data_IF_209845793535
#
_entry.id   IF_209845793535
#
_cell.length_a   1.000
_cell.length_b   1.000
_cell.length_c   1.000
_cell.angle_alpha   90.00
_cell.angle_beta   90.00
_cell.angle_gamma   90.00
#
_symmetry.space_group_name_H-M   'P 1'
#
loop_
_entity.id
_entity.type
_entity.pdbx_description
1 polymer ?
#
# COMPACT_ATOMS: atom_id res chain seq x y z
N UNK A 1 24.79 45.00 -7.71
CA UNK A 1 25.17 43.37 -8.61
C UNK A 1 25.00 42.29 -6.80
N UNK A 2 23.68 41.92 -6.74
CA UNK A 2 23.28 41.07 -5.83
C UNK A 2 23.03 39.15 -6.31
N UNK A 3 24.01 38.48 -6.83
CA UNK A 3 23.48 37.49 -7.34
C UNK A 3 24.07 36.21 -6.33
N UNK A 4 22.88 36.28 -5.50
CA UNK A 4 22.77 35.47 -4.33
C UNK A 4 23.64 33.92 -5.02
N UNK A 5 24.72 33.24 -5.29
CA UNK A 5 25.38 32.40 -5.28
C UNK A 5 24.28 31.26 -4.53
N UNK A 6 23.63 30.45 -5.60
CA UNK A 6 22.64 29.66 -4.85
C UNK A 6 23.55 28.08 -4.59
N UNK A 7 23.28 28.06 -3.39
CA UNK A 7 24.18 26.71 -2.88
C UNK A 7 24.18 25.03 -3.95
N UNK A 8 25.48 24.87 -4.20
CA UNK A 8 25.05 23.51 -4.99
C UNK A 8 24.18 22.24 -4.00
N UNK A 9 22.66 22.27 -4.82
CA UNK A 9 21.93 21.06 -4.62
C UNK A 9 22.76 19.96 -4.15
N UNK A 10 22.69 19.09 -3.60
CA UNK A 10 23.23 17.80 -3.41
C UNK A 10 22.32 16.84 -4.18
N UNK A 11 23.41 16.06 -5.29
CA UNK A 11 22.51 15.19 -6.08
C UNK A 11 22.52 13.63 -5.34
N UNK A 12 20.64 13.81 -5.27
CA UNK A 12 20.37 12.43 -4.73
C UNK A 12 19.51 11.66 -5.95
N UNK A 13 18.94 10.25 -6.18
CA UNK A 13 18.31 9.77 -6.27
C UNK A 13 17.08 10.10 -6.73
N UNK A 14 16.50 10.72 -5.85
CA UNK A 14 15.27 11.11 -5.86
C UNK A 14 15.08 12.35 -7.00
N UNK A 15 15.87 13.06 -6.92
CA UNK A 15 16.23 14.36 -7.81
C UNK A 15 16.69 14.28 -8.44
N UNK A 16 17.37 13.00 -9.23
CA UNK A 16 18.30 12.89 -10.55
C UNK A 16 17.35 12.08 -11.09
N UNK A 17 16.37 11.38 -10.82
CA UNK A 17 14.98 10.70 -11.12
C UNK A 17 14.22 10.71 -12.71
N UNK A 18 14.64 9.79 -13.40
CA UNK A 18 14.55 10.04 -15.21
C UNK A 18 12.93 10.74 -15.36
N UNK A 19 12.86 11.48 -15.89
CA UNK A 19 11.57 11.79 -16.37
C UNK A 19 10.59 10.71 -16.53
N UNK A 20 9.66 10.30 -16.12
CA UNK A 20 8.58 9.66 -16.34
C UNK A 20 7.26 10.11 -17.29
N UNK A 21 6.96 9.40 -18.30
CA UNK A 21 5.78 10.29 -18.96
C UNK A 21 4.68 9.84 -18.96
N UNK A 22 4.39 9.07 -17.74
CA UNK A 22 2.94 8.87 -17.32
C UNK A 22 3.06 9.13 -16.05
N UNK A 23 3.95 10.38 -15.79
CA UNK A 23 3.60 11.20 -14.34
C UNK A 23 1.71 11.71 -14.33
N UNK A 24 1.12 11.60 -13.21
CA UNK A 24 -0.27 12.14 -13.85
C UNK A 24 -0.24 13.55 -12.81
N UNK A 25 -0.23 14.41 -13.57
CA UNK A 25 -1.03 15.84 -12.84
C UNK A 25 -2.45 15.94 -12.56
N UNK A 26 -2.86 17.11 -12.82
CA UNK A 26 -4.29 17.63 -12.40
C UNK A 26 -4.98 17.20 -13.77
N UNK A 27 -4.94 16.09 -14.12
CA UNK A 27 -5.62 15.79 -16.00
C UNK A 27 -7.07 15.64 -15.31
N UNK A 28 -8.15 16.23 -16.05
CA UNK A 28 -9.41 15.92 -16.06
C UNK A 28 -9.78 14.50 -16.52
N UNK A 29 -9.15 13.71 -17.25
CA UNK A 29 -9.25 12.84 -18.11
C UNK A 29 -8.75 11.84 -17.16
N UNK A 30 -8.43 12.04 -16.42
CA UNK A 30 -7.71 10.85 -15.12
C UNK A 30 -8.39 10.23 -14.54
N UNK A 31 -9.28 11.67 -13.81
CA UNK A 31 -9.91 12.16 -12.40
C UNK A 31 -11.38 11.51 -12.97
N UNK A 32 -11.78 11.44 -14.72
CA UNK A 32 -12.87 10.93 -15.34
C UNK A 32 -12.72 9.62 -15.16
N UNK A 33 -11.95 8.95 -15.55
CA UNK A 33 -11.00 7.14 -15.57
C UNK A 33 -11.28 7.03 -14.08
N UNK A 34 -10.96 7.86 -13.16
CA UNK A 34 -10.87 7.34 -11.54
C UNK A 34 -12.48 7.05 -10.97
N UNK A 35 -13.27 8.23 -11.77
CA UNK A 35 -14.70 8.17 -11.12
C UNK A 35 -15.31 7.21 -11.73
N UNK A 36 -15.20 6.58 -12.82
CA UNK A 36 -15.89 5.26 -13.20
C UNK A 36 -15.21 4.00 -12.85
N UNK A 37 -14.05 3.97 -12.86
CA UNK A 37 -13.38 2.37 -12.32
C UNK A 37 -13.38 1.34 -11.72
N UNK A 38 -13.62 0.66 -11.61
CA UNK A 38 -13.99 -0.72 -10.62
C UNK A 38 -14.15 -0.24 -9.44
N UNK A 39 -13.02 0.59 -8.84
CA UNK A 39 -12.51 0.71 -7.73
C UNK A 39 -13.46 2.01 -6.91
N UNK A 40 -14.11 2.55 -7.94
CA UNK A 40 -14.87 3.82 -7.60
C UNK A 40 -15.49 3.75 -6.21
N UNK A 41 -16.74 2.49 -6.78
CA UNK A 41 -17.50 2.51 -5.29
C UNK A 41 -16.98 2.36 -3.96
N UNK A 42 -15.75 1.32 -3.52
CA UNK A 42 -15.16 1.63 -2.43
C UNK A 42 -14.65 3.07 -1.75
N UNK A 43 -14.05 3.77 -3.13
CA UNK A 43 -13.46 4.78 -2.32
C UNK A 43 -14.55 6.25 -2.16
N UNK A 44 -15.68 6.02 -2.79
CA UNK A 44 -16.89 6.50 -2.47
C UNK A 44 -17.79 5.78 -1.50
N UNK A 45 -17.33 5.01 -0.40
CA UNK A 45 -17.72 4.53 0.69
C UNK A 45 -18.97 3.73 0.37
N UNK A 46 -19.71 3.32 -0.58
CA UNK A 46 -20.77 2.79 -0.58
C UNK A 46 -20.76 1.68 -0.79
N UNK A 47 -19.60 0.81 -0.97
CA UNK A 47 -19.58 -0.71 -1.06
C UNK A 47 -18.38 -0.78 0.12
N UNK A 48 -18.54 -1.44 1.92
CA UNK A 48 -17.16 -2.20 2.42
C UNK A 48 -17.06 -3.13 1.75
N UNK A 49 -15.06 -3.38 1.69
CA UNK A 49 -14.64 -4.18 1.15
C UNK A 49 -14.30 -5.11 2.08
N UNK A 50 -14.94 -6.69 1.57
CA UNK A 50 -14.90 -8.08 2.24
C UNK A 50 -13.48 -8.75 1.38
N UNK A 51 -12.73 -9.06 2.17
CA UNK A 51 -11.57 -9.83 1.59
C UNK A 51 -11.23 -11.15 2.16
N UNK A 52 -11.29 -11.85 1.22
CA UNK A 52 -10.60 -13.57 1.26
C UNK A 52 -9.21 -13.56 1.35
N UNK A 53 -8.77 -14.25 2.42
CA UNK A 53 -7.39 -14.22 2.26
C UNK A 53 -7.03 -16.11 2.37
N UNK A 54 -6.04 -16.50 1.24
CA UNK A 54 -5.52 -17.97 1.30
C UNK A 54 -3.94 -18.26 0.69
N UNK A 55 -3.89 -19.12 1.42
CA UNK A 55 -2.39 -19.65 1.01
C UNK A 55 -1.96 -20.46 -0.44
N UNK A 56 -1.11 -20.35 -0.91
CA UNK A 56 -0.43 -22.53 -1.60
C UNK A 56 -1.20 -23.05 -0.87
N UNK A 57 -1.37 -24.07 -1.71
CA UNK A 57 -1.74 -25.79 -0.99
C UNK A 57 -0.29 -26.15 -0.41
N UNK A 58 -0.49 -26.68 0.70
CA UNK A 58 0.40 -26.37 2.34
C UNK A 58 1.02 -25.95 2.99
N UNK A 59 0.91 -24.75 2.95
CA UNK A 59 1.74 -23.96 3.70
C UNK A 59 2.73 -24.28 4.88
N UNK A 60 3.50 -23.82 5.28
CA UNK A 60 4.32 -23.69 6.65
C UNK A 60 3.60 -22.89 7.35
N UNK A 61 3.81 -23.75 8.93
CA UNK A 61 3.47 -22.82 10.22
C UNK A 61 3.86 -21.46 10.30
N UNK A 62 4.66 -21.12 9.87
CA UNK A 62 5.08 -19.72 9.92
C UNK A 62 4.49 -18.61 9.00
N UNK A 63 4.01 -19.08 8.11
CA UNK A 63 2.86 -18.65 7.03
C UNK A 63 1.81 -17.69 8.06
N UNK A 64 1.09 -18.55 8.85
CA UNK A 64 -0.09 -18.45 9.84
C UNK A 64 0.19 -17.47 10.42
N UNK A 65 1.36 -17.07 10.87
CA UNK A 65 1.80 -15.78 11.97
C UNK A 65 1.72 -13.85 11.04
N UNK A 66 1.78 -14.72 9.92
CA UNK A 66 1.63 -13.58 9.36
C UNK A 66 0.36 -13.19 8.54
N UNK A 67 -0.33 -14.26 8.32
CA UNK A 67 -1.66 -13.97 8.10
C UNK A 67 -2.58 -13.58 9.54
N UNK A 68 -2.51 -14.18 10.57
CA UNK A 68 -2.74 -13.25 11.67
C UNK A 68 -2.82 -11.94 11.82
N UNK A 69 -0.95 -11.33 11.40
CA UNK A 69 -0.68 -10.38 11.50
C UNK A 69 -1.53 -9.22 10.61
N UNK A 70 -1.99 -9.76 9.07
CA UNK A 70 -3.04 -9.25 7.79
C UNK A 70 -4.38 -9.31 8.20
N UNK A 71 -4.91 -10.25 8.80
CA UNK A 71 -5.73 -9.91 9.69
C UNK A 71 -6.74 -9.12 10.40
N UNK A 72 -5.40 -8.74 11.28
CA UNK A 72 -5.44 -7.24 12.43
C UNK A 72 -4.52 -5.69 11.40
N UNK A 73 -4.20 -6.17 10.12
CA UNK A 73 -3.83 -5.01 9.26
C UNK A 73 -5.10 -4.50 8.30
N UNK A 74 -6.31 -5.29 7.77
CA UNK A 74 -6.66 -5.29 6.68
C UNK A 74 -8.17 -5.66 7.48
N UNK A 75 -8.79 -4.74 7.57
CA UNK A 75 -10.79 -4.76 8.41
C UNK A 75 -11.00 -5.81 7.70
N UNK A 76 -12.31 -6.81 8.06
CA UNK A 76 -12.84 -7.76 7.18
C UNK A 76 -12.00 -8.71 6.44
N UNK A 77 -10.89 -8.74 7.02
CA UNK A 77 -10.02 -9.82 6.24
C UNK A 77 -10.47 -11.74 6.72
N UNK A 78 -10.69 -12.52 6.12
CA UNK A 78 -10.89 -13.38 6.15
C UNK A 78 -10.31 -14.49 5.67
N UNK A 79 -9.07 -15.44 6.88
CA UNK A 79 -8.70 -16.44 6.35
C UNK A 79 -9.78 -17.59 5.79
N UNK A 80 -9.32 -18.45 4.64
CA UNK A 80 -9.53 -19.58 4.02
C UNK A 80 -8.37 -20.75 3.99
N UNK A 81 -8.21 -21.99 4.79
CA UNK A 81 -8.14 -23.06 4.02
C UNK A 81 -7.93 -23.15 2.52
N UNK A 82 -6.69 -23.25 2.54
CA UNK A 82 -6.94 -22.97 0.21
C UNK A 82 -7.05 -24.72 -0.24
N UNK A 83 -6.76 -25.69 0.85
CA UNK A 83 -7.20 -27.19 0.65
C UNK A 83 -6.64 -27.56 -0.99
N UNK A 84 -7.79 -28.31 -1.96
CA UNK A 84 -7.09 -28.55 -3.18
C UNK A 84 -7.53 -27.83 -4.16
N UNK A 85 -8.34 -26.81 -4.11
CA UNK A 85 -8.84 -25.57 -5.37
C UNK A 85 -8.31 -24.80 -5.68
N UNK A 86 -8.12 -25.20 -7.64
CA UNK A 86 -7.64 -23.75 -7.79
C UNK A 86 -8.01 -22.81 -7.61
N UNK A 87 -6.66 -21.50 -8.68
CA UNK A 87 -7.13 -20.31 -8.16
C UNK A 87 -8.45 -19.53 -8.84
N UNK A 88 -8.98 -19.77 -10.03
CA UNK A 88 -10.16 -19.81 -10.53
C UNK A 88 -11.52 -20.65 -9.84
N UNK A 89 -11.45 -21.82 -9.18
CA UNK A 89 -12.37 -22.35 -8.17
C UNK A 89 -12.59 -21.06 -6.97
N UNK A 90 -11.38 -20.58 -6.52
CA UNK A 90 -11.64 -20.04 -5.38
C UNK A 90 -11.91 -18.55 -5.60
N UNK A 91 -11.73 -18.15 -6.78
CA UNK A 91 -12.41 -16.78 -6.99
C UNK A 91 -13.84 -16.80 -7.28
N UNK A 92 -14.38 -17.65 -8.31
CA UNK A 92 -15.76 -18.24 -8.00
C UNK A 92 -16.56 -18.31 -7.04
N UNK A 93 -15.92 -19.16 -6.01
CA UNK A 93 -16.35 -19.17 -4.52
C UNK A 93 -16.69 -17.71 -3.91
N UNK A 94 -15.70 -17.44 -4.34
CA UNK A 94 -15.04 -15.80 -3.45
C UNK A 94 -16.55 -14.62 -3.81
N UNK A 95 -16.54 -14.89 -5.15
CA UNK A 95 -17.62 -14.39 -5.79
C UNK A 95 -18.87 -14.59 -5.66
N UNK A 96 -20.00 -15.93 -5.10
CA UNK A 96 -20.72 -16.42 -4.78
C UNK A 96 -21.04 -16.16 -3.36
N UNK A 97 -20.20 -15.39 -3.00
CA UNK A 97 -20.42 -15.09 -0.82
C UNK A 97 -19.73 -13.89 -0.90
N UNK A 98 -19.86 -12.55 -1.96
CA UNK A 98 -19.75 -11.72 -1.60
C UNK A 98 -18.42 -11.11 -1.55
N UNK A 99 -17.47 -11.93 -1.39
CA UNK A 99 -16.23 -11.25 -1.35
C UNK A 99 -15.88 -10.38 -2.40
N UNK A 100 -15.61 -9.15 -2.39
CA UNK A 100 -15.07 -8.43 -2.69
C UNK A 100 -13.52 -8.35 -3.55
N UNK A 101 -12.73 -9.13 -2.94
CA UNK A 101 -11.23 -9.32 -3.00
C UNK A 101 -10.68 -10.40 -2.49
N UNK A 102 -9.71 -11.05 -3.42
CA UNK A 102 -8.98 -12.64 -2.70
C UNK A 102 -7.77 -12.48 -3.09
N UNK A 103 -6.99 -12.51 -1.59
CA UNK A 103 -5.64 -12.47 -1.57
C UNK A 103 -4.85 -13.99 -1.45
N UNK A 104 -3.63 -14.10 -2.31
CA UNK A 104 -2.98 -15.82 -2.71
C UNK A 104 -1.99 -15.15 -2.09
N UNK A 105 -1.42 -15.72 -0.67
CA UNK A 105 -0.37 -16.23 -0.18
C UNK A 105 0.68 -17.24 -0.70
N UNK A 106 1.96 -16.42 -1.41
CA UNK A 106 2.86 -17.90 -1.81
C UNK A 106 4.21 -18.04 -0.70
N UNK A 107 4.56 -18.97 -0.77
CA UNK A 107 5.77 -19.33 0.30
C UNK A 107 7.20 -20.22 -0.26
N UNK A 108 8.37 -19.61 -0.13
CA UNK A 108 8.94 -20.47 -0.70
C UNK A 108 10.04 -20.58 0.35
N UNK A 109 11.00 -21.94 1.23
CA UNK A 109 11.53 -22.04 1.96
C UNK A 109 11.34 -21.56 3.37
N UNK A 110 9.80 -21.90 3.63
CA UNK A 110 9.23 -21.51 4.91
C UNK A 110 9.02 -19.66 4.87
N UNK A 111 9.27 -19.29 3.73
CA UNK A 111 8.83 -17.62 3.84
C UNK A 111 8.21 -16.93 2.58
N UNK A 112 7.32 -16.05 3.12
CA UNK A 112 6.53 -15.74 2.40
C UNK A 112 7.12 -14.57 1.48
N UNK A 113 7.22 -15.18 -0.04
CA UNK A 113 7.86 -14.46 -1.03
C UNK A 113 6.74 -13.94 -1.84
N UNK A 114 5.48 -14.47 -2.62
CA UNK A 114 4.64 -13.55 -3.36
C UNK A 114 3.08 -13.70 -2.61
N UNK A 115 2.53 -12.16 -3.12
CA UNK A 115 0.99 -11.66 -2.44
C UNK A 115 0.60 -11.58 -4.33
N UNK A 116 -0.81 -12.30 -4.16
CA UNK A 116 -1.63 -12.59 -5.99
C UNK A 116 -2.65 -11.55 -4.60
N UNK A 117 -3.31 -10.53 -5.53
CA UNK A 117 -4.51 -10.05 -5.28
C UNK A 117 -5.73 -9.62 -6.32
N UNK A 118 -6.52 -10.24 -6.06
CA UNK A 118 -7.38 -10.16 -6.99
C UNK A 118 -8.64 -9.31 -6.89
N UNK A 119 -9.33 -8.44 -7.29
CA UNK A 119 -10.47 -7.93 -7.33
C UNK A 119 -11.51 -9.00 -8.22
N UNK A 120 -12.33 -9.54 -7.33
CA UNK A 120 -13.56 -10.77 -8.13
C UNK A 120 -14.57 -10.22 -8.38
N UNK A 121 -15.28 -9.22 -7.38
CA UNK A 121 -16.61 -8.81 -7.81
C UNK A 121 -17.62 -9.45 -7.25
N UNK A 122 -18.65 -9.20 -6.52
CA UNK A 122 -19.50 -9.84 -6.16
C UNK A 122 -20.52 -10.72 -7.25
N UNK A 123 -21.27 -11.42 -7.43
CA UNK A 123 -21.86 -12.42 -8.43
C UNK A 123 -22.61 -11.25 -9.42
N UNK A 124 -22.87 -9.97 -9.30
CA UNK A 124 -23.30 -9.23 -10.02
C UNK A 124 -22.35 -8.02 -10.32
N UNK A 125 -21.45 -7.76 -10.15
CA UNK A 125 -20.26 -6.55 -10.03
C UNK A 125 -19.45 -6.85 -10.93
N UNK A 126 -18.58 -5.28 -11.54
CA UNK A 126 -17.59 -5.90 -12.00
C UNK A 126 -16.40 -6.42 -11.55
N UNK A 127 -15.92 -7.39 -11.88
CA UNK A 127 -14.62 -8.21 -12.16
C UNK A 127 -13.67 -6.79 -12.26
N UNK A 128 -12.57 -7.03 -11.53
CA UNK A 128 -11.39 -5.67 -11.44
C UNK A 128 -10.08 -6.57 -11.75
N UNK A 129 -8.89 -5.74 -12.02
CA UNK A 129 -7.92 -6.41 -12.45
C UNK A 129 -6.88 -7.25 -10.76
N UNK A 130 -6.28 -8.33 -11.50
CA UNK A 130 -5.51 -8.86 -10.31
C UNK A 130 -3.87 -8.43 -10.99
N UNK A 131 -3.34 -8.45 -9.44
CA UNK A 131 -1.87 -8.13 -9.24
C UNK A 131 -0.95 -8.96 -8.65
N UNK A 132 -0.13 -9.54 -8.97
CA UNK A 132 1.24 -10.25 -8.05
C UNK A 132 2.11 -9.26 -7.86
N UNK A 133 2.43 -9.83 -6.59
CA UNK A 133 3.38 -8.69 -5.40
C UNK A 133 4.42 -9.83 -5.36
N UNK A 134 5.85 -9.83 -5.68
CA UNK A 134 6.97 -10.17 -4.57
C UNK A 134 6.64 -9.35 -3.20
N UNK A 135 6.80 -10.23 -2.23
CA UNK A 135 6.86 -10.20 -0.81
C UNK A 135 8.16 -10.40 -0.59
N UNK A 136 8.39 -9.43 0.28
CA UNK A 136 10.30 -9.25 0.65
C UNK A 136 10.04 -8.89 2.08
N UNK A 137 11.14 -9.00 3.18
CA UNK A 137 11.20 -8.62 4.45
C UNK A 137 10.44 -8.51 5.59
N UNK A 138 9.38 -9.60 5.10
CA UNK A 138 8.42 -9.71 6.34
C UNK A 138 8.98 -10.35 7.80
N UNK A 139 8.06 -9.22 8.31
CA UNK A 139 8.43 -9.13 9.86
C UNK A 139 7.51 -9.50 10.29
N UNK A 140 6.89 -10.22 11.62
CA UNK A 140 6.02 -10.04 12.04
C UNK A 140 5.70 -9.42 12.85
N UNK A 141 4.73 -8.55 13.77
CA UNK A 141 4.42 -8.02 15.01
C UNK A 141 4.76 -8.44 15.93
N UNK A 142 5.00 -10.10 16.79
CA UNK A 142 5.70 -10.42 17.84
C UNK A 142 6.85 -9.98 17.55
N UNK A 143 7.89 -10.03 16.79
CA UNK A 143 9.16 -9.88 16.81
C UNK A 143 9.25 -8.13 16.64
N UNK A 144 8.54 -7.39 16.41
CA UNK A 144 8.90 -6.12 16.57
C UNK A 144 8.96 -5.33 18.31
N UNK A 145 9.84 -4.90 18.36
CA UNK A 145 10.23 -4.62 19.95
C UNK A 145 9.21 -3.06 20.07
N UNK A 146 8.74 -3.08 20.97
CA UNK A 146 7.91 -1.97 22.13
C UNK A 146 6.69 -1.86 21.09
N UNK A 147 6.12 -2.99 20.20
CA UNK A 147 4.95 -3.14 19.54
C UNK A 147 4.00 -2.93 20.25
N UNK A 148 2.48 -2.14 19.96
CA UNK A 148 1.60 -2.00 20.52
C UNK A 148 0.39 -2.97 20.08
N UNK A 149 -0.43 -3.03 20.95
CA UNK A 149 -1.63 -3.85 20.18
C UNK A 149 -2.80 -3.27 19.32
N UNK A 150 -3.14 -3.70 18.28
CA UNK A 150 -3.87 -3.06 17.49
C UNK A 150 -5.78 -3.42 18.31
N UNK A 151 -6.44 -2.70 17.65
CA UNK A 151 -7.87 -2.22 18.05
C UNK A 151 -8.54 -3.08 16.90
N UNK A 152 -9.97 -3.38 17.38
CA UNK A 152 -11.01 -2.90 16.13
C UNK A 152 -10.92 -2.05 14.89
N UNK A 153 -10.94 -0.83 15.81
CA UNK A 153 -10.84 0.59 15.11
C UNK A 153 -10.39 0.65 13.06
N UNK A 154 -11.14 0.51 12.34
CA UNK A 154 -11.08 0.63 11.06
C UNK A 154 -9.66 1.94 11.03
N UNK A 155 -8.34 1.78 10.18
CA UNK A 155 -6.95 2.72 10.43
C UNK A 155 -7.36 4.02 9.33
N UNK A 156 -6.97 4.62 9.12
CA UNK A 156 -6.80 5.70 7.76
C UNK A 156 -5.79 4.96 7.43
N UNK A 157 -5.84 5.79 6.13
CA UNK A 157 -5.26 4.98 4.86
C UNK A 157 -4.10 5.87 4.35
N UNK A 158 -2.91 5.60 4.29
CA UNK A 158 -2.08 6.66 3.86
C UNK A 158 -1.21 5.66 2.33
N UNK A 159 -1.59 6.52 1.51
CA UNK A 159 -1.40 6.24 0.02
C UNK A 159 0.10 7.16 -0.34
N UNK A 160 1.20 6.74 0.07
CA UNK A 160 2.22 7.79 -1.03
C UNK A 160 2.95 7.16 -1.77
N UNK A 161 3.13 8.28 -2.45
CA UNK A 161 4.21 7.63 -3.60
C UNK A 161 4.03 7.21 -5.07
N UNK A 162 2.27 7.13 -5.51
CA UNK A 162 1.82 6.27 -6.63
C UNK A 162 1.74 7.66 -7.23
N UNK A 163 2.86 7.66 -8.04
CA UNK A 163 2.30 9.00 -9.03
C UNK A 163 1.79 8.70 -10.77
N UNK A 164 2.55 7.72 -11.16
CA UNK A 164 2.31 7.60 -12.37
C UNK A 164 1.02 6.91 -12.69
N UNK A 165 0.79 6.56 -13.99
CA UNK A 165 -1.03 5.96 -14.25
C UNK A 165 -1.17 4.49 -13.92
N UNK A 166 -0.07 3.64 -13.91
CA UNK A 166 0.43 2.37 -13.50
C UNK A 166 0.44 2.77 -11.52
N UNK A 167 0.71 3.76 -11.28
CA UNK A 167 0.91 4.25 -9.82
C UNK A 167 -0.69 4.18 -9.05
N UNK A 168 -1.09 4.96 -9.50
CA UNK A 168 -2.52 5.41 -9.16
C UNK A 168 -3.39 3.68 -9.54
N UNK A 169 -3.14 3.23 -10.51
CA UNK A 169 -4.19 2.25 -10.70
C UNK A 169 -3.48 0.88 -9.37
N UNK A 170 -2.37 0.92 -9.36
CA UNK A 170 -1.80 0.08 -8.10
C UNK A 170 -2.60 0.55 -6.63
N UNK A 171 -2.34 1.77 -6.54
CA UNK A 171 -2.66 2.34 -5.52
C UNK A 171 -4.12 2.38 -5.22
N UNK A 172 -4.93 2.39 -6.28
CA UNK A 172 -6.57 2.22 -5.68
C UNK A 172 -6.65 0.47 -5.26
N UNK A 173 -6.14 -0.14 -6.64
CA UNK A 173 -6.04 -1.49 -5.98
C UNK A 173 -5.54 -2.09 -4.24
N UNK A 174 -5.06 -1.07 -3.85
CA UNK A 174 -4.28 -1.42 -2.44
C UNK A 174 -5.41 -0.66 -1.59
N UNK A 175 -5.82 0.34 -2.06
CA UNK A 175 -6.87 1.10 -0.72
C UNK A 175 -8.14 0.45 -1.23
N UNK A 176 -8.60 0.04 -2.30
CA UNK A 176 -9.71 -0.85 -2.37
C UNK A 176 -9.99 -1.72 -1.26
N UNK A 177 -8.63 -2.57 -0.90
CA UNK A 177 -8.80 -3.18 0.07
C UNK A 177 -9.45 -3.00 1.57
N UNK A 178 -9.66 -1.55 1.57
CA UNK A 178 -9.81 -0.98 3.47
C UNK A 178 -11.15 -0.33 3.24
N UNK A 179 -11.68 -0.29 4.15
CA UNK A 179 -13.22 0.85 4.41
C UNK A 179 -12.28 2.33 3.89
N UNK A 180 -13.49 3.15 3.29
CA UNK A 180 -12.28 4.69 3.36
C UNK A 180 -13.59 5.35 4.57
N UNK A 181 -14.32 4.90 5.80
CA UNK A 181 -14.47 5.35 7.20
C UNK A 181 -13.71 5.47 8.01
N UNK A 182 -12.41 5.91 8.08
CA UNK A 182 -11.59 5.77 9.31
C UNK A 182 -12.24 6.30 10.51
N UNK A 183 -11.70 5.77 11.38
CA UNK A 183 -12.00 5.86 13.11
C UNK A 183 -10.78 6.63 13.40
N UNK A 184 -10.64 7.84 13.29
CA UNK A 184 -9.60 8.70 14.15
C UNK A 184 -9.46 8.08 15.68
N UNK A 185 -10.62 8.07 16.29
CA UNK A 185 -10.63 7.72 17.83
C UNK A 185 -9.73 6.77 18.18
N UNK A 186 -9.46 5.73 16.80
CA UNK A 186 -8.88 4.27 17.06
C UNK A 186 -6.65 5.15 17.02
N UNK A 187 -6.96 6.34 16.59
CA UNK A 187 -5.55 6.70 15.92
C UNK A 187 -4.81 5.68 15.09
N UNK A 188 -5.12 5.03 14.22
CA UNK A 188 -4.57 3.65 13.45
C UNK A 188 -4.72 4.61 11.95
N UNK A 189 -3.36 3.67 11.57
CA UNK A 189 -3.29 4.35 10.19
C UNK A 189 -1.94 3.10 9.34
N UNK A 190 -2.92 2.91 8.24
CA UNK A 190 -1.81 1.85 7.35
C UNK A 190 -1.54 2.31 6.30
N UNK A 191 0.02 2.62 6.34
CA UNK A 191 0.68 3.21 4.92
C UNK A 191 1.53 2.17 4.28
N UNK A 192 0.70 2.98 3.03
CA UNK A 192 1.67 1.96 1.53
C UNK A 192 2.33 3.42 1.09
N UNK A 193 3.86 3.10 0.90
CA UNK A 193 5.03 4.01 0.75
C UNK A 193 5.68 3.43 0.15
N UNK A 194 5.15 4.04 -1.14
CA UNK A 194 6.00 3.42 -2.63
C UNK A 194 7.54 4.33 -2.63
N UNK A 195 8.65 3.75 -2.59
CA UNK A 195 9.60 4.20 -3.00
C UNK A 195 10.46 3.71 -4.01
N UNK A 196 10.66 3.91 -5.63
CA UNK A 196 11.39 3.67 -6.08
C UNK A 196 10.60 2.01 -6.50
N UNK A 197 9.94 1.47 -7.20
CA UNK A 197 8.86 0.36 -6.97
C UNK A 197 8.82 -1.02 -5.96
N UNK A 198 9.87 -0.25 -4.48
CA UNK A 198 9.02 -0.51 -3.56
C UNK A 198 8.02 -0.46 -2.88
N UNK A 199 6.99 -1.07 -2.30
CA UNK A 199 5.73 -0.07 -2.17
C UNK A 199 6.53 -0.77 -0.29
N UNK A 200 6.40 -0.06 0.86
CA UNK A 200 6.73 -0.33 2.24
C UNK A 200 5.32 -0.24 3.05
N UNK A 201 4.84 -1.76 3.48
CA UNK A 201 3.41 -1.37 4.19
C UNK A 201 3.94 -1.67 5.91
N UNK A 202 3.22 -0.47 6.15
CA UNK A 202 3.42 -0.32 7.87
C UNK A 202 2.14 -0.37 8.27
N UNK A 203 1.59 -0.57 9.76
CA UNK A 203 0.62 -0.53 10.53
C UNK A 203 1.14 0.09 11.80
N UNK A 204 0.99 1.39 11.78
CA UNK A 204 0.90 2.62 13.41
C UNK A 204 -0.41 2.94 13.94
N UNK A 205 -0.31 2.91 14.92
CA UNK A 205 -0.73 4.32 16.41
C UNK A 205 0.09 5.56 15.99
N UNK A 206 -0.75 6.53 16.11
CA UNK A 206 -0.01 7.58 16.12
C UNK A 206 -0.57 8.72 17.80
N UNK A 207 0.24 10.00 17.92
CA UNK A 207 0.14 10.15 18.82
C UNK A 207 0.52 11.79 18.44
N UNK A 208 -0.33 13.08 18.22
CA UNK A 208 0.28 14.13 18.06
C UNK A 208 0.73 15.37 19.69
N UNK A 209 1.90 15.56 19.34
CA UNK A 209 3.07 16.13 20.80
C UNK A 209 3.14 17.73 20.16
N UNK A 210 2.68 18.26 20.50
CA UNK A 210 2.82 19.91 20.96
C UNK A 210 4.42 19.80 21.39
N UNK A 211 5.90 20.45 20.49
CA UNK A 211 6.73 20.52 21.22
C UNK A 211 6.79 22.10 21.52
N UNK A 212 6.67 22.38 23.11
CA UNK A 212 7.38 23.58 23.63
C UNK A 212 8.52 23.69 23.18
N UNK A 213 8.83 24.49 22.42
CA UNK A 213 10.40 24.86 22.07
C UNK A 213 11.31 24.98 23.18
N UNK A 214 12.07 24.86 23.96
CA UNK A 214 13.19 25.47 24.61
C UNK A 214 13.42 26.80 24.49
N UNK A 215 13.37 27.59 25.19
CA UNK A 215 13.42 29.21 24.78
C UNK A 215 15.00 29.34 24.93
N UNK A 216 15.55 28.91 23.74
CA UNK A 216 16.76 29.63 23.30
C UNK A 216 17.33 30.93 23.61
N UNK A 217 17.57 31.07 24.58
CA UNK A 217 17.85 32.66 25.20
C UNK A 217 18.75 32.91 23.61
N UNK A 218 18.23 34.16 23.67
CA UNK A 218 18.84 35.42 22.42
C UNK A 218 20.09 35.47 23.17
N UNK A 219 20.75 36.01 21.71
CA UNK A 219 21.78 37.06 22.23
C UNK A 219 21.34 37.80 21.48
N UNK A 220 21.91 38.90 22.24
CA UNK A 220 21.54 40.73 22.35
C UNK A 220 20.64 41.47 20.82
N UNK A 221 21.42 41.08 19.84
CA UNK A 221 21.16 41.74 18.45
C UNK A 221 20.67 41.65 17.65
N UNK A 222 19.66 40.99 17.62
CA UNK A 222 18.17 40.41 16.62
C UNK A 222 17.19 40.85 16.50
N UNK A 223 17.04 42.26 16.25
CA UNK A 223 15.42 42.95 16.25
C UNK A 223 14.50 42.20 14.94
N UNK A 224 14.56 41.10 15.16
CA UNK A 224 13.49 40.29 14.04
C UNK A 224 12.50 39.60 15.03
N UNK A 225 11.31 40.19 14.15
CA UNK A 225 9.97 39.49 15.36
C UNK A 225 10.06 37.62 15.22
N UNK A 226 9.74 36.90 16.16
CA UNK A 226 10.00 36.09 16.23
C UNK A 226 9.03 35.39 15.61
N UNK A 227 8.33 34.67 14.65
CA UNK A 227 6.98 34.16 14.48
C UNK A 227 7.19 32.63 15.60
N UNK A 228 6.44 32.48 16.16
CA UNK A 228 6.29 31.44 16.97
C UNK A 228 5.61 30.96 16.55
N UNK A 229 6.04 29.84 15.07
CA UNK A 229 5.35 28.24 14.44
C UNK A 229 5.33 27.31 15.47
N UNK A 230 4.10 26.75 16.58
CA UNK A 230 3.97 25.82 17.42
C UNK A 230 4.66 25.23 16.26
N UNK A 231 5.26 24.05 16.53
CA UNK A 231 5.92 22.62 15.65
C UNK A 231 5.15 21.03 16.68
N UNK A 232 3.62 21.25 15.84
CA UNK A 232 2.94 19.63 16.03
C UNK A 232 4.36 18.70 15.76
N UNK A 233 4.31 17.58 16.11
CA UNK A 233 5.18 15.87 15.45
C UNK A 233 4.21 15.01 15.97
N UNK A 234 3.81 14.37 14.57
CA UNK A 234 3.01 12.88 15.31
C UNK A 234 4.77 11.86 15.53
N UNK A 235 4.25 11.41 17.12
CA UNK A 235 5.21 9.73 17.34
C UNK A 235 4.17 9.04 16.91
N UNK A 236 4.67 7.86 15.94
CA UNK A 236 4.15 6.69 15.99
C UNK A 236 5.15 5.10 16.87
N UNK A 237 3.85 4.41 16.63
CA UNK A 237 3.86 2.89 17.69
C UNK A 237 3.79 2.59 16.58
N UNK A 238 4.52 1.11 16.57
CA UNK A 238 3.81 0.31 15.56
C UNK A 238 3.38 -1.46 16.04
N UNK A 239 2.20 -1.63 14.99
CA UNK A 239 0.62 -2.58 15.54
C UNK A 239 1.29 -3.73 14.84
N UNK A 240 1.20 -3.59 13.90
CA UNK A 240 1.41 -4.92 12.75
C UNK A 240 2.64 -5.30 12.28
N UNK A 241 2.60 -6.02 10.78
CA UNK A 241 3.68 -6.26 10.54
C UNK A 241 4.65 -5.49 9.55
N UNK A 242 6.02 -6.02 9.13
CA UNK A 242 6.22 -4.88 8.56
C UNK A 242 6.59 -5.66 7.34
N UNK A 243 6.68 -5.43 6.03
CA UNK A 243 6.65 -5.81 4.98
C UNK A 243 6.69 -4.75 3.56
N UNK A 244 7.56 -5.38 2.65
CA UNK A 244 7.73 -5.01 1.20
C UNK A 244 6.99 -5.66 -0.19
N UNK A 245 6.66 -4.88 -0.58
CA UNK A 245 5.72 -5.39 -2.02
C UNK A 245 6.68 -4.86 -3.10
N UNK A 246 6.78 -5.18 -4.23
CA UNK A 246 7.49 -5.16 -5.56
C UNK A 246 6.35 -5.29 -6.68
N UNK A 247 6.11 -4.82 -7.41
CA UNK A 247 4.91 -5.17 -8.42
C UNK A 247 5.51 -5.97 -9.52
N UNK A 248 4.90 -7.00 -10.02
CA UNK A 248 5.69 -7.64 -10.81
C UNK A 248 4.64 -8.16 -11.92
N UNK A 249 3.94 -7.79 -11.90
CA UNK A 249 2.48 -7.83 -13.23
C UNK A 249 1.25 -7.25 -12.48
N UNK A 250 0.29 -6.95 -13.64
CA UNK A 250 -1.02 -6.47 -13.10
C UNK A 250 -1.66 -6.93 -14.42
N UNK A 251 -3.00 -7.41 -14.32
CA UNK A 251 -3.83 -8.07 -15.88
C UNK A 251 -4.89 -7.70 -15.19
N UNK A 252 -5.82 -7.17 -16.63
CA UNK A 252 -7.04 -7.05 -16.30
C UNK A 252 -8.15 -8.27 -16.26
N UNK A 253 -9.19 -7.92 -15.28
CA UNK A 253 -9.72 -9.21 -14.68
C UNK A 253 -9.39 -9.83 -13.65
N UNK A 254 -10.08 -11.30 -13.08
CA UNK A 254 -9.89 -12.19 -12.42
C UNK A 254 -8.71 -12.99 -12.73
N UNK A 255 -8.07 -13.85 -12.17
CA UNK A 255 -7.08 -14.60 -12.28
C UNK A 255 -6.63 -15.50 -13.36
N UNK A 256 -6.60 -15.22 -14.35
CA UNK A 256 -6.28 -16.50 -15.62
C UNK A 256 -4.57 -16.40 -16.11
N UNK A 257 -4.01 -17.19 -16.29
CA UNK A 257 -2.99 -17.68 -16.38
C UNK A 257 -2.90 -18.25 -18.34
N UNK A 258 -3.91 -18.13 -18.51
CA UNK A 258 -4.02 -19.10 -20.23
C UNK A 258 -3.98 -17.47 -21.36
N UNK A 259 -4.89 -16.80 -21.02
CA UNK A 259 -5.45 -16.33 -21.52
C UNK A 259 -5.75 -14.50 -20.72
N UNK A 260 -5.07 -14.12 -19.61
CA UNK A 260 -5.07 -13.03 -18.75
C UNK A 260 -4.36 -11.64 -19.42
N UNK A 261 -5.22 -10.77 -20.13
CA UNK A 261 -4.68 -9.53 -20.61
C UNK A 261 -3.60 -8.99 -19.82
N UNK A 262 -2.44 -8.59 -20.25
CA UNK A 262 -1.54 -7.66 -18.70
C UNK A 262 -1.59 -6.40 -19.21
N UNK A 263 -2.12 -5.58 -18.47
CA UNK A 263 -2.12 -4.11 -18.43
C UNK A 263 -0.47 -3.96 -18.13
N UNK A 264 0.53 -4.47 -17.47
CA UNK A 264 1.73 -4.68 -17.18
C UNK A 264 2.39 -5.83 -16.95
N UNK A 265 3.72 -5.71 -17.09
CA UNK A 265 4.53 -7.06 -16.79
C UNK A 265 5.90 -6.28 -16.34
N UNK A 266 6.76 -6.83 -15.44
CA UNK A 266 7.93 -6.14 -15.38
C UNK A 266 8.93 -6.96 -15.36
N UNK A 267 9.19 -6.66 -17.06
CA UNK A 267 10.64 -7.21 -17.50
C UNK A 267 11.55 -6.91 -17.30
N UNK A 268 12.34 -7.57 -16.07
CA UNK A 268 13.52 -7.31 -15.55
C UNK A 268 14.98 -6.69 -16.47
N UNK A 269 15.08 -7.34 -17.60
CA UNK A 269 16.30 -7.01 -18.41
C UNK A 269 16.24 -5.73 -19.31
N UNK A 270 14.90 -5.71 -19.97
CA UNK A 270 14.30 -4.26 -20.17
C UNK A 270 14.34 -3.54 -19.46
N UNK A 271 14.01 -3.37 -18.75
CA UNK A 271 13.44 -2.20 -17.57
C UNK A 271 13.80 -1.72 -16.20
N UNK A 272 15.21 -2.76 -16.18
CA UNK A 272 16.19 -2.55 -14.99
C UNK A 272 17.33 -1.89 -15.48
N UNK A 273 17.20 -1.58 -16.53
CA UNK A 273 18.53 -0.70 -17.30
C UNK A 273 19.23 0.63 -16.52
N UNK A 274 18.27 1.29 -16.04
CA UNK A 274 18.82 2.83 -15.30
C UNK A 274 18.25 2.39 -14.09
N UNK A 275 19.22 2.92 -12.80
CA UNK A 275 18.66 3.04 -11.77
C UNK A 275 17.92 3.90 -11.45
N UNK A 276 17.77 4.69 -12.37
CA UNK A 276 17.04 6.32 -11.64
C UNK A 276 15.40 6.22 -12.56
N UNK A 277 15.04 5.41 -13.13
CA UNK A 277 13.37 4.99 -13.54
C UNK A 277 12.99 3.92 -13.35
N UNK A 278 11.16 4.58 -12.34
CA UNK A 278 10.58 3.80 -11.45
C UNK A 278 9.61 4.17 -12.49
N UNK A 279 8.50 3.15 -11.87
CA UNK A 279 7.34 2.77 -12.93
C UNK A 279 6.13 3.07 -11.90
N UNK A 280 6.12 3.00 -10.51
CA UNK A 280 5.06 3.51 -9.77
C UNK A 280 5.07 5.21 -9.04
#
# INVERSE_FOLDING_TARGET
DDEKKKAAKQKTIDNTREFEATMVGNDPEVIADEADDEFSKYFQSETPPKVLVTTRPRPSKRLFHFIADLQRLIPKLHFYPRQKFSLKEICQFAGNRDFTHVIVLSENEKHCNGMTISHVGSSSGTIGPTAFFKVSNVVTSQTIPNHGASTAHIPELNLHGFGTRLGHRVGRLLGSLFPHDAEFVGRQVATFHNQRDYIFVRHHRYVFEEKKKHMIKKKEDDKKPLTVKEKVRARLQELGPRFTLKLRWIQSGSFDTQFGEYEWIHKRKEMDTTRRRFHL
#
